data_IF_019242680039
#
_entry.id   IF_019242680039
#
_cell.length_a   1.000
_cell.length_b   1.000
_cell.length_c   1.000
_cell.angle_alpha   90.00
_cell.angle_beta   90.00
_cell.angle_gamma   90.00
#
_symmetry.space_group_name_H-M   'P 1'
#
loop_
_entity.id
_entity.type
_entity.pdbx_description
1 polymer ?
#
# COMPACT_ATOMS: atom_id res chain seq x y z
N UNK A 1 33.10 -17.83 65.88
CA UNK A 1 32.56 -18.55 64.42
C UNK A 1 32.31 -17.61 63.21
N UNK A 2 33.00 -18.16 62.33
CA UNK A 2 33.03 -17.75 61.07
C UNK A 2 31.84 -18.05 60.23
N UNK A 3 30.81 -16.90 59.26
CA UNK A 3 30.54 -16.99 57.77
C UNK A 3 30.55 -15.28 57.52
N UNK A 4 31.31 -15.57 56.37
CA UNK A 4 31.09 -13.97 55.94
C UNK A 4 30.46 -14.12 54.25
N UNK A 5 30.00 -13.84 54.04
CA UNK A 5 29.06 -13.95 52.71
C UNK A 5 28.34 -12.75 51.98
N UNK A 6 28.79 -12.20 51.33
CA UNK A 6 28.74 -12.04 50.00
C UNK A 6 27.09 -11.03 49.85
N UNK A 7 27.55 -9.67 49.42
CA UNK A 7 27.06 -8.94 48.38
C UNK A 7 25.76 -9.07 47.95
N UNK A 8 24.66 -8.94 48.42
CA UNK A 8 23.21 -7.98 47.51
C UNK A 8 23.68 -7.03 46.67
N UNK A 9 24.07 -7.48 46.02
CA UNK A 9 24.17 -6.31 44.61
C UNK A 9 23.02 -6.22 44.30
N UNK A 10 22.36 -5.46 44.24
CA UNK A 10 21.22 -4.85 43.27
C UNK A 10 21.58 -5.30 41.96
N UNK A 11 21.23 -5.83 41.52
CA UNK A 11 21.36 -6.52 39.86
C UNK A 11 20.18 -4.75 39.66
N UNK A 12 20.08 -3.81 39.28
CA UNK A 12 19.07 -2.93 38.78
C UNK A 12 19.69 -3.40 37.83
N UNK A 13 19.18 -4.42 36.82
CA UNK A 13 18.81 -4.40 35.73
C UNK A 13 18.66 -2.69 35.38
N UNK A 14 19.48 -1.90 34.54
CA UNK A 14 19.33 -0.83 34.05
C UNK A 14 18.33 -1.64 32.93
N UNK A 15 17.24 -1.22 32.77
CA UNK A 15 16.12 -2.18 31.21
C UNK A 15 16.73 -0.58 30.95
N UNK A 16 17.80 -0.33 30.10
CA UNK A 16 18.22 0.34 28.90
C UNK A 16 17.12 0.75 28.43
N UNK A 17 15.74 1.53 27.90
CA UNK A 17 14.51 1.59 27.18
C UNK A 17 15.24 1.16 26.16
N UNK A 18 14.19 0.05 25.86
CA UNK A 18 14.41 -0.26 24.27
C UNK A 18 14.55 0.47 23.08
N UNK A 19 15.49 0.60 22.46
CA UNK A 19 15.79 2.10 21.42
C UNK A 19 14.79 1.67 20.78
N UNK A 20 13.35 2.84 20.26
CA UNK A 20 12.32 2.55 19.51
C UNK A 20 12.85 2.66 17.84
N UNK A 21 13.85 2.90 17.63
CA UNK A 21 14.40 3.03 15.83
C UNK A 21 16.12 2.39 16.12
N UNK A 22 16.15 1.42 15.20
CA UNK A 22 17.53 0.69 14.99
C UNK A 22 18.48 2.27 15.19
N UNK A 23 20.05 1.66 15.10
CA UNK A 23 21.07 2.78 14.97
C UNK A 23 21.01 4.11 13.66
N UNK A 24 20.67 5.07 13.74
CA UNK A 24 20.21 6.02 12.41
C UNK A 24 21.96 6.06 11.78
N UNK A 25 22.91 5.55 12.00
CA UNK A 25 24.06 5.38 11.14
C UNK A 25 23.59 4.10 9.90
N UNK A 26 22.47 3.37 10.16
CA UNK A 26 21.98 2.23 9.26
C UNK A 26 21.84 2.93 8.39
N UNK A 27 20.82 4.04 8.22
CA UNK A 27 20.07 4.74 7.10
C UNK A 27 20.87 6.34 6.89
N UNK A 28 21.32 6.27 5.76
CA UNK A 28 21.84 7.80 5.37
C UNK A 28 20.90 8.36 4.32
N UNK A 29 21.31 10.17 4.68
CA UNK A 29 20.35 11.21 4.06
C UNK A 29 20.12 10.52 2.20
N UNK A 30 19.28 10.89 1.56
CA UNK A 30 18.03 11.43 2.05
C UNK A 30 16.98 10.92 2.66
N UNK A 31 17.31 9.29 3.79
CA UNK A 31 16.45 8.19 4.40
C UNK A 31 16.39 8.47 5.91
N UNK A 32 15.38 8.47 6.55
CA UNK A 32 15.55 8.60 7.75
C UNK A 32 14.97 7.47 8.88
N UNK A 33 15.46 7.01 9.93
CA UNK A 33 14.25 6.52 10.63
C UNK A 33 13.47 7.21 11.49
N UNK A 34 12.29 7.34 11.89
CA UNK A 34 11.51 8.10 12.48
C UNK A 34 11.12 7.60 13.47
N UNK A 35 10.68 8.16 14.40
CA UNK A 35 10.35 7.47 15.91
C UNK A 35 8.56 7.76 15.81
N UNK A 36 7.97 7.11 15.80
CA UNK A 36 6.10 7.34 15.90
C UNK A 36 5.44 6.85 16.92
N UNK A 37 4.82 7.84 17.66
CA UNK A 37 4.30 7.64 19.00
C UNK A 37 5.25 7.10 20.28
N UNK A 38 6.09 7.25 20.19
CA UNK A 38 7.45 6.67 21.52
C UNK A 38 7.50 5.31 21.01
N UNK A 39 6.62 4.64 20.31
CA UNK A 39 6.94 2.95 20.45
C UNK A 39 6.85 2.04 19.20
N UNK A 40 7.21 3.02 17.89
CA UNK A 40 7.40 2.50 16.82
C UNK A 40 8.21 3.27 15.90
N UNK A 41 8.63 2.48 15.03
CA UNK A 41 10.40 3.20 14.28
C UNK A 41 9.56 3.04 12.46
N UNK A 42 9.66 4.28 11.98
CA UNK A 42 9.07 4.43 10.21
C UNK A 42 10.70 4.52 9.76
N UNK A 43 10.53 4.02 8.58
CA UNK A 43 11.56 4.82 7.64
C UNK A 43 10.70 6.03 6.51
N UNK A 44 11.90 7.03 6.59
CA UNK A 44 11.25 7.98 5.39
C UNK A 44 12.15 8.70 4.91
N UNK A 45 12.10 8.73 3.58
CA UNK A 45 13.16 9.24 2.25
C UNK A 45 12.38 10.64 1.47
N UNK A 46 12.43 11.69 2.09
CA UNK A 46 11.95 13.18 1.03
C UNK A 46 13.46 13.61 0.82
N UNK A 47 13.54 13.23 -0.62
CA UNK A 47 15.03 14.37 -1.57
C UNK A 47 14.19 14.72 -3.00
N UNK A 48 15.16 15.26 -3.65
CA UNK A 48 15.33 15.15 -4.99
C UNK A 48 16.57 14.64 -5.80
N UNK A 49 16.93 13.81 -4.56
CA UNK A 49 18.16 13.30 -5.25
C UNK A 49 18.06 11.83 -5.16
N UNK A 50 18.99 11.01 -6.36
CA UNK A 50 18.77 9.77 -6.91
C UNK A 50 18.93 9.07 -5.20
N UNK A 51 18.37 7.54 -5.33
CA UNK A 51 18.72 6.83 -4.15
C UNK A 51 18.29 5.48 -4.18
N UNK A 52 19.56 4.73 -4.60
CA UNK A 52 19.51 3.24 -4.40
C UNK A 52 18.51 2.26 -3.52
N UNK A 53 17.39 2.09 -3.97
CA UNK A 53 16.51 1.54 -2.50
C UNK A 53 16.83 0.18 -2.11
N UNK A 54 17.37 -0.32 -3.70
CA UNK A 54 17.83 -1.92 -3.14
C UNK A 54 19.38 -2.39 -2.29
N UNK A 55 20.24 -1.21 -2.80
CA UNK A 55 21.10 -1.05 -1.90
C UNK A 55 20.94 -1.12 -0.40
N UNK A 56 19.99 0.22 0.13
CA UNK A 56 19.35 0.52 0.74
C UNK A 56 19.08 -0.88 1.79
N UNK A 57 17.84 -1.42 1.43
CA UNK A 57 17.50 -2.15 1.98
C UNK A 57 17.75 -3.42 2.29
N UNK A 58 18.59 -4.09 1.49
CA UNK A 58 20.07 -5.10 1.73
C UNK A 58 20.94 -4.46 2.80
N UNK A 59 21.46 -3.63 2.84
CA UNK A 59 22.53 -2.98 3.70
C UNK A 59 21.72 -3.09 5.40
N UNK A 60 20.07 -2.84 5.36
CA UNK A 60 19.18 -3.12 6.61
C UNK A 60 19.26 -4.65 6.84
N UNK A 61 18.88 -5.23 5.68
CA UNK A 61 19.05 -6.76 5.77
C UNK A 61 19.92 -7.49 6.62
N UNK A 62 21.02 -7.18 6.16
CA UNK A 62 22.17 -7.39 6.69
C UNK A 62 22.87 -6.95 8.18
N UNK A 63 22.00 -5.81 8.22
CA UNK A 63 22.79 -5.10 9.57
C UNK A 63 21.62 -5.15 11.01
N UNK A 64 20.34 -5.23 10.52
CA UNK A 64 19.61 -5.55 11.74
C UNK A 64 19.18 -6.94 11.70
N UNK A 65 18.96 -7.19 13.46
CA UNK A 65 18.46 -8.22 13.75
C UNK A 65 16.79 -8.95 13.23
N UNK A 66 16.60 -10.08 13.51
CA UNK A 66 15.26 -10.46 12.68
C UNK A 66 14.19 -9.82 13.49
N UNK A 67 14.05 -8.84 14.54
CA UNK A 67 13.47 -8.53 15.65
C UNK A 67 13.26 -7.12 15.05
N UNK A 68 14.47 -6.85 14.57
CA UNK A 68 14.40 -5.62 13.92
C UNK A 68 14.09 -4.56 13.15
N UNK A 69 13.46 -5.63 11.99
CA UNK A 69 13.27 -6.02 10.67
C UNK A 69 11.68 -5.36 10.26
N UNK A 70 11.33 -5.04 11.13
CA UNK A 70 9.38 -4.23 11.42
C UNK A 70 9.41 -2.99 11.80
N UNK A 71 8.64 -2.29 10.85
CA UNK A 71 8.32 -1.01 10.62
C UNK A 71 7.26 -0.83 10.72
N UNK A 72 6.52 0.43 11.78
CA UNK A 72 5.07 1.05 10.86
C UNK A 72 4.50 1.44 9.63
N UNK A 73 5.52 2.02 9.01
CA UNK A 73 5.63 2.80 7.82
C UNK A 73 6.86 2.63 7.12
N UNK A 74 6.41 2.77 6.19
CA UNK A 74 7.80 3.62 4.99
C UNK A 74 7.05 4.34 4.02
N UNK A 75 7.98 5.57 4.31
CA UNK A 75 7.15 7.03 3.02
C UNK A 75 7.98 6.99 1.99
N UNK A 76 8.09 6.95 0.87
CA UNK A 76 8.84 7.59 -0.09
C UNK A 76 8.01 8.82 -0.70
N UNK A 77 9.20 9.90 -0.66
CA UNK A 77 9.24 11.00 -1.54
C UNK A 77 10.21 11.22 -2.54
N UNK A 78 10.37 10.79 -3.43
CA UNK A 78 11.38 10.93 -4.18
C UNK A 78 11.18 11.93 -5.55
N UNK A 79 12.46 12.64 -6.29
CA UNK A 79 11.81 13.37 -7.21
C UNK A 79 12.36 12.67 -8.70
N UNK A 80 13.62 11.48 -8.48
CA UNK A 80 14.44 10.81 -9.26
C UNK A 80 14.19 9.80 -9.72
N UNK A 81 13.66 8.89 -8.48
CA UNK A 81 13.34 7.60 -8.64
C UNK A 81 12.39 7.14 -9.82
N UNK A 82 12.76 6.46 -10.69
CA UNK A 82 12.05 6.15 -11.97
C UNK A 82 11.07 5.05 -11.73
N UNK A 83 11.65 3.69 -11.27
CA UNK A 83 10.64 2.43 -10.93
C UNK A 83 10.84 1.96 -9.52
N UNK A 84 10.06 1.27 -9.06
CA UNK A 84 10.53 0.35 -7.72
C UNK A 84 10.45 -1.04 -8.21
N UNK A 85 11.70 -1.52 -8.43
CA UNK A 85 11.92 -3.14 -8.20
C UNK A 85 11.89 -4.16 -8.32
N UNK A 86 11.74 -5.12 -8.32
CA UNK A 86 11.52 -6.66 -7.72
C UNK A 86 11.67 -6.51 -6.29
N UNK A 87 11.56 -6.89 -5.75
CA UNK A 87 11.75 -7.74 -4.31
C UNK A 87 12.44 -6.20 -3.65
N UNK A 88 12.50 -4.87 -3.55
CA UNK A 88 13.18 -3.56 -3.22
C UNK A 88 12.80 -3.91 -1.99
N UNK A 89 12.43 -4.18 -1.24
CA UNK A 89 12.17 -4.11 0.58
C UNK A 89 13.18 -5.38 0.82
N UNK A 90 13.68 -6.20 0.21
CA UNK A 90 14.35 -7.36 0.65
C UNK A 90 13.20 -8.59 1.80
N UNK A 91 14.00 -8.38 3.08
CA UNK A 91 13.40 -8.88 4.20
C UNK A 91 12.62 -7.59 5.27
N UNK A 92 12.75 -6.65 5.37
CA UNK A 92 12.10 -5.43 5.45
C UNK A 92 10.87 -5.68 6.05
N UNK A 93 9.97 -5.93 6.38
CA UNK A 93 8.51 -5.45 7.00
C UNK A 93 8.11 -4.54 6.99
N UNK A 94 6.62 -3.85 6.40
CA UNK A 94 6.01 -2.82 6.75
C UNK A 94 4.48 -2.95 6.90
N UNK A 95 4.08 -2.21 7.76
CA UNK A 95 2.39 -2.02 8.18
C UNK A 95 1.71 -1.00 7.27
N UNK A 96 2.50 -0.44 6.76
CA UNK A 96 2.41 0.60 5.65
C UNK A 96 3.56 0.79 4.76
N UNK A 97 2.63 1.32 3.59
CA UNK A 97 3.40 1.74 2.64
C UNK A 97 3.12 2.95 1.82
N UNK A 98 3.89 4.27 2.01
CA UNK A 98 3.13 5.46 1.65
C UNK A 98 4.11 5.88 0.07
N UNK A 99 3.95 6.17 -1.02
CA UNK A 99 4.77 6.69 -2.05
C UNK A 99 3.67 8.09 -2.48
N UNK A 100 4.58 9.32 -2.03
CA UNK A 100 3.51 10.40 -2.30
C UNK A 100 4.46 11.33 -3.02
N UNK A 101 4.29 12.32 -3.70
CA UNK A 101 4.44 13.24 -4.86
C UNK A 101 6.11 12.64 -5.17
N UNK A 102 5.60 11.62 -5.69
CA UNK A 102 7.11 11.08 -6.15
C UNK A 102 7.18 11.50 -8.21
N UNK A 103 6.98 12.14 -8.56
CA UNK A 103 6.65 12.81 -9.59
C UNK A 103 7.61 11.93 -11.20
N UNK A 104 8.72 11.71 -10.91
CA UNK A 104 9.46 10.74 -11.46
C UNK A 104 8.94 9.19 -11.92
N UNK A 105 7.88 9.08 -10.60
CA UNK A 105 8.02 6.90 -10.53
C UNK A 105 7.05 6.50 -11.43
N UNK A 106 7.58 6.20 -12.63
CA UNK A 106 6.62 6.26 -13.58
C UNK A 106 6.40 4.30 -13.67
N UNK A 107 7.13 3.59 -12.58
CA UNK A 107 7.00 2.09 -13.17
C UNK A 107 6.86 1.28 -11.80
N UNK A 108 5.85 0.50 -11.13
CA UNK A 108 6.09 -0.56 -10.02
C UNK A 108 6.00 -1.90 -10.42
N UNK A 109 7.18 -2.46 -10.60
CA UNK A 109 7.65 -3.57 -10.55
C UNK A 109 6.46 -4.54 -10.21
N UNK A 110 5.74 -6.37 -10.59
CA UNK A 110 4.52 -6.60 -10.26
C UNK A 110 5.52 -7.57 -9.08
N UNK A 111 6.68 -7.82 -8.69
CA UNK A 111 7.08 -7.97 -7.56
C UNK A 111 7.46 -7.01 -6.79
N UNK A 112 7.43 -5.99 -6.75
CA UNK A 112 8.08 -5.04 -5.79
C UNK A 112 7.71 -5.07 -4.32
N UNK A 113 6.87 -5.62 -3.82
CA UNK A 113 6.18 -5.60 -2.72
C UNK A 113 6.29 -7.22 -1.91
N UNK A 114 6.63 -8.37 -2.43
CA UNK A 114 7.35 -9.34 -2.28
C UNK A 114 7.47 -9.06 -0.70
N UNK A 115 9.16 -8.64 -0.94
CA UNK A 115 9.39 -8.48 0.82
C UNK A 115 8.84 -7.95 1.90
N UNK A 116 8.41 -8.59 2.64
CA UNK A 116 7.24 -8.32 3.99
C UNK A 116 6.16 -8.41 3.30
N UNK A 117 5.68 -8.36 2.07
CA UNK A 117 4.07 -8.17 1.37
C UNK A 117 3.34 -9.29 2.61
N UNK A 118 2.73 -9.70 3.49
CA UNK A 118 2.27 -10.26 4.13
C UNK A 118 1.89 -9.92 5.11
N UNK A 119 2.63 -8.33 5.79
CA UNK A 119 2.43 -7.33 6.81
C UNK A 119 1.78 -6.28 6.29
N UNK A 120 1.90 -5.91 4.95
CA UNK A 120 1.49 -4.74 4.53
C UNK A 120 -0.32 -4.29 4.45
N UNK A 121 -0.73 -3.98 5.40
CA UNK A 121 -2.63 -3.41 5.72
C UNK A 121 -2.75 -2.44 5.20
N UNK A 122 -1.69 -1.09 4.57
CA UNK A 122 -1.94 -0.01 3.83
C UNK A 122 -1.15 0.26 3.08
N UNK A 123 -1.91 0.52 1.45
CA UNK A 123 -0.93 1.49 0.36
C UNK A 123 -1.45 2.39 0.05
N UNK A 124 -0.73 3.43 0.20
CA UNK A 124 -1.36 4.71 -0.30
C UNK A 124 -0.24 5.09 -1.08
N UNK A 125 -0.90 5.53 -2.58
CA UNK A 125 0.04 6.06 -3.98
C UNK A 125 -1.09 7.13 -3.94
N UNK A 126 0.11 8.57 -3.78
CA UNK A 126 -0.17 9.80 -3.98
C UNK A 126 0.09 10.85 -4.96
N UNK A 127 -0.16 11.35 -5.51
CA UNK A 127 0.15 12.53 -6.81
C UNK A 127 1.68 12.13 -7.03
N UNK A 128 1.48 10.96 -8.15
CA UNK A 128 2.30 9.80 -8.60
C UNK A 128 2.05 8.95 -9.78
N UNK A 129 2.87 9.42 -10.42
CA UNK A 129 2.54 9.33 -12.31
C UNK A 129 2.77 8.07 -12.68
N UNK A 130 2.16 7.09 -11.73
CA UNK A 130 2.94 5.53 -12.29
C UNK A 130 1.82 4.92 -13.34
N UNK A 131 2.54 4.57 -14.42
CA UNK A 131 1.62 3.71 -15.68
C UNK A 131 1.66 2.30 -15.40
N UNK A 132 0.49 2.26 -15.70
CA UNK A 132 0.18 0.66 -15.58
C UNK A 132 0.39 -0.45 -16.24
N UNK A 133 0.81 0.38 -17.61
CA UNK A 133 1.51 -0.51 -19.19
C UNK A 133 2.60 -0.61 -19.17
N UNK A 134 3.38 -0.72 -18.46
CA UNK A 134 4.99 -0.63 -18.86
C UNK A 134 5.51 -2.62 -18.80
N UNK A 135 6.46 -2.56 -19.76
CA UNK A 135 7.20 -4.48 -19.65
C UNK A 135 7.39 -4.28 -18.37
N UNK A 136 6.61 -4.94 -17.45
CA UNK A 136 7.64 -6.09 -16.35
C UNK A 136 6.82 -4.79 -15.18
N UNK A 137 6.24 -3.82 -15.07
CA UNK A 137 5.55 -2.95 -14.59
C UNK A 137 3.83 -3.51 -14.77
N UNK A 138 3.35 -3.84 -13.83
CA UNK A 138 1.93 -4.03 -13.44
C UNK A 138 1.95 -3.77 -11.80
N UNK A 139 1.16 -2.57 -11.91
CA UNK A 139 1.04 -2.04 -10.65
C UNK A 139 -0.41 -2.73 -9.89
N UNK A 140 -1.15 -3.07 -10.65
CA UNK A 140 -2.66 -3.52 -9.77
C UNK A 140 -1.71 -5.60 -9.57
N UNK A 141 -0.70 -5.92 -10.63
CA UNK A 141 -0.10 -7.52 -10.05
C UNK A 141 0.55 -6.97 -8.42
N UNK A 142 1.38 -5.79 -9.12
CA UNK A 142 1.77 -5.72 -7.36
C UNK A 142 0.71 -5.56 -5.71
N UNK A 143 -0.20 -4.49 -6.06
CA UNK A 143 -1.30 -4.52 -5.19
C UNK A 143 -1.61 -6.08 -4.95
N UNK A 144 -2.14 -6.89 -5.73
CA UNK A 144 -2.56 -8.30 -5.67
C UNK A 144 -1.58 -9.03 -4.73
N UNK A 145 -0.37 -8.84 -4.62
CA UNK A 145 0.81 -9.51 -3.97
C UNK A 145 0.48 -9.10 -2.82
N UNK A 146 -0.21 -8.70 -2.12
CA UNK A 146 -0.47 -8.00 -0.64
C UNK A 146 -1.55 -8.75 0.19
N UNK A 147 -1.24 -10.09 0.76
CA UNK A 147 -2.71 -10.74 1.15
C UNK A 147 -3.34 -10.26 2.32
N UNK A 148 -2.76 -9.49 3.13
CA UNK A 148 -3.39 -8.28 4.10
C UNK A 148 -3.66 -7.34 3.68
N UNK A 149 -3.45 -6.66 2.89
CA UNK A 149 -4.20 -5.55 2.44
C UNK A 149 -5.19 -4.95 2.61
N UNK A 150 -5.57 -4.34 3.53
CA UNK A 150 -6.65 -3.74 3.88
C UNK A 150 -7.23 -1.99 3.81
N UNK A 151 -6.43 -1.26 3.44
CA UNK A 151 -6.59 0.09 2.90
C UNK A 151 -6.04 0.19 1.73
N UNK A 152 -6.65 0.74 0.43
CA UNK A 152 -5.81 1.00 -0.70
C UNK A 152 -6.20 2.43 -0.97
N UNK A 153 -4.89 3.83 -1.25
CA UNK A 153 -5.40 4.75 -1.99
C UNK A 153 -4.76 4.88 -2.73
N UNK A 154 -5.65 5.31 -4.36
CA UNK A 154 -4.57 5.60 -5.72
C UNK A 154 -5.37 7.39 -5.71
N UNK A 155 -4.36 7.93 -5.47
CA UNK A 155 -4.70 9.20 -5.59
C UNK A 155 -4.02 10.35 -6.27
N UNK A 156 -4.70 11.13 -7.34
CA UNK A 156 -3.56 11.90 -8.66
C UNK A 156 -2.42 10.79 -8.95
N UNK A 157 -2.92 9.64 -9.45
CA UNK A 157 -1.70 8.74 -9.90
C UNK A 157 -1.82 8.64 -11.59
N UNK A 158 -2.68 9.25 -12.31
CA UNK A 158 -2.25 9.54 -13.79
C UNK A 158 -2.87 7.48 -14.07
N UNK A 159 -3.39 7.23 -13.34
CA UNK A 159 -3.79 5.93 -13.99
C UNK A 159 -5.20 6.22 -15.14
N UNK A 160 -4.60 5.28 -16.22
CA UNK A 160 -5.66 5.64 -17.13
C UNK A 160 -7.01 4.45 -17.39
N UNK A 161 -6.49 2.94 -16.67
CA UNK A 161 -7.62 2.57 -16.50
C UNK A 161 -7.80 1.61 -15.63
N UNK A 162 -8.97 1.32 -14.70
CA UNK A 162 -8.80 -0.43 -14.04
C UNK A 162 -9.11 -1.10 -14.78
N UNK A 163 -7.76 -2.50 -15.16
CA UNK A 163 -7.90 -3.39 -15.63
C UNK A 163 -8.60 -4.88 -15.08
N UNK A 164 -9.47 -5.19 -16.50
CA UNK A 164 -10.28 -6.39 -15.79
C UNK A 164 -9.75 -7.43 -14.61
N UNK A 165 -10.44 -7.32 -13.58
CA UNK A 165 -9.77 -8.31 -12.50
C UNK A 165 -8.58 -7.46 -11.99
N UNK A 166 -8.69 -5.94 -11.93
CA UNK A 166 -7.17 -6.07 -11.48
C UNK A 166 -7.10 -5.38 -9.73
N UNK A 167 -8.47 -5.90 -9.20
CA UNK A 167 -8.23 -5.94 -7.53
C UNK A 167 -9.31 -7.48 -7.88
N UNK A 168 -8.98 -8.57 -7.22
CA UNK A 168 -9.10 -9.62 -7.15
C UNK A 168 -9.36 -10.10 -6.28
N UNK A 169 -10.16 -11.30 -5.24
CA UNK A 169 -9.54 -12.07 -4.04
C UNK A 169 -8.79 -11.61 -2.99
N UNK A 170 -8.59 -10.37 -2.97
CA UNK A 170 -8.16 -9.49 -2.04
C UNK A 170 -9.00 -9.35 -0.33
N UNK A 171 -8.51 -11.18 0.43
CA UNK A 171 -9.16 -11.19 1.23
C UNK A 171 -9.94 -10.13 2.68
N UNK A 172 -8.58 -9.54 3.17
CA UNK A 172 -8.75 -8.28 3.81
C UNK A 172 -8.97 -7.43 3.73
N UNK A 173 -9.38 -6.54 2.07
CA UNK A 173 -9.66 -5.44 1.92
C UNK A 173 -10.59 -4.84 2.43
N UNK A 174 -10.88 -3.89 3.21
CA UNK A 174 -12.10 -3.10 3.54
C UNK A 174 -12.53 -1.90 3.15
N UNK A 175 -11.16 -0.72 2.47
CA UNK A 175 -11.29 0.14 2.27
C UNK A 175 -10.68 0.79 0.71
N UNK A 176 -10.75 1.03 -0.52
CA UNK A 176 -10.38 1.55 -1.81
C UNK A 176 -10.52 2.87 -2.48
N UNK A 177 -10.01 3.92 -2.12
CA UNK A 177 -10.16 5.07 -2.26
C UNK A 177 -9.50 5.12 -3.86
N UNK A 178 -9.82 5.89 -5.00
CA UNK A 178 -9.75 5.78 -6.16
C UNK A 178 -10.10 7.07 -6.87
N UNK A 179 -9.08 8.47 -6.18
CA UNK A 179 -9.70 9.58 -6.47
C UNK A 179 -8.72 10.35 -7.56
N UNK A 180 -9.50 11.54 -7.88
CA UNK A 180 -8.57 12.57 -8.88
C UNK A 180 -7.09 12.18 -9.73
N UNK A 181 -7.77 10.54 -10.29
CA UNK A 181 -7.29 10.27 -11.60
C UNK A 181 -7.86 10.88 -12.83
N UNK A 182 -7.56 11.85 -13.28
CA UNK A 182 -7.99 12.62 -14.74
C UNK A 182 -7.90 11.91 -15.91
N UNK A 183 -7.02 11.09 -15.74
CA UNK A 183 -6.85 10.11 -16.88
C UNK A 183 -7.51 8.76 -17.20
N UNK A 184 -8.12 8.92 -15.80
CA UNK A 184 -8.99 7.20 -15.91
C UNK A 184 -9.99 7.31 -16.66
N UNK A 185 -10.21 6.82 -17.60
CA UNK A 185 -10.94 6.23 -18.96
C UNK A 185 -11.96 5.40 -18.84
N UNK A 186 -11.35 4.19 -18.19
CA UNK A 186 -11.85 2.94 -18.32
C UNK A 186 -11.78 2.00 -16.70
N UNK A 187 -12.94 1.13 -16.47
CA UNK A 187 -13.20 0.46 -15.52
C UNK A 187 -13.69 -0.76 -15.82
N UNK A 188 -12.44 -1.65 -15.79
CA UNK A 188 -12.71 -3.00 -16.78
C UNK A 188 -13.55 -4.01 -16.18
N UNK A 189 -14.28 -5.11 -17.15
CA UNK A 189 -15.00 -5.87 -16.27
C UNK A 189 -14.44 -6.60 -15.23
N UNK A 190 -15.42 -7.35 -14.25
CA UNK A 190 -14.62 -7.81 -13.33
C UNK A 190 -13.78 -6.97 -12.39
N UNK A 191 -13.79 -5.72 -12.71
CA UNK A 191 -12.56 -5.10 -11.63
C UNK A 191 -12.29 -5.43 -10.50
N UNK A 192 -13.38 -5.11 -9.78
CA UNK A 192 -13.46 -5.62 -8.20
C UNK A 192 -14.30 -7.09 -7.71
N UNK A 193 -13.45 -8.13 -7.97
CA UNK A 193 -14.26 -9.30 -7.57
C UNK A 193 -13.41 -10.39 -6.39
N UNK A 194 -14.65 -10.70 -5.46
CA UNK A 194 -14.63 -11.67 -4.80
C UNK A 194 -13.51 -10.65 -3.27
N UNK A 195 -14.54 -9.43 -2.62
CA UNK A 195 -13.64 -8.29 -1.91
C UNK A 195 -14.73 -8.93 -0.64
N UNK A 196 -14.54 -10.17 0.11
CA UNK A 196 -15.77 -10.39 1.17
C UNK A 196 -15.50 -9.01 2.39
N UNK A 197 -14.96 -9.08 2.60
CA UNK A 197 -14.48 -7.48 3.36
C UNK A 197 -14.67 -6.40 3.33
N UNK A 198 -14.84 -6.24 1.82
CA UNK A 198 -15.21 -4.73 1.67
C UNK A 198 -16.18 -3.94 2.33
N UNK A 199 -15.86 -2.51 2.32
CA UNK A 199 -17.18 -1.74 3.24
C UNK A 199 -16.62 -0.34 2.12
N UNK A 200 -16.14 0.45 1.85
CA UNK A 200 -16.28 1.37 0.92
C UNK A 200 -15.36 1.14 -0.32
N UNK A 201 -15.88 1.24 -1.08
CA UNK A 201 -15.07 1.74 -2.30
C UNK A 201 -16.09 3.05 -2.98
N UNK A 202 -14.52 4.04 -2.78
CA UNK A 202 -14.78 5.17 -3.25
C UNK A 202 -14.07 5.88 -4.30
N UNK A 203 -15.08 5.80 -5.98
CA UNK A 203 -14.46 6.52 -6.63
C UNK A 203 -14.62 8.14 -7.15
N UNK A 204 -13.61 8.98 -7.00
CA UNK A 204 -14.28 10.27 -7.01
C UNK A 204 -13.66 10.95 -7.72
N UNK A 205 -13.71 12.59 -8.33
CA UNK A 205 -13.29 13.17 -8.92
C UNK A 205 -12.24 12.89 -10.39
N UNK A 206 -13.35 11.70 -10.63
CA UNK A 206 -12.31 11.17 -11.90
C UNK A 206 -13.11 11.30 -13.17
N UNK A 207 -13.07 12.68 -13.50
CA UNK A 207 -13.90 12.91 -14.64
C UNK A 207 -13.93 12.92 -15.91
N UNK A 208 -12.34 11.94 -15.92
CA UNK A 208 -12.35 11.21 -17.68
C UNK A 208 -12.69 9.98 -17.61
N UNK A 209 -13.59 9.51 -16.85
CA UNK A 209 -14.31 7.82 -17.01
C UNK A 209 -15.41 7.92 -18.23
N UNK A 210 -15.22 7.45 -19.12
CA UNK A 210 -16.21 7.14 -20.44
C UNK A 210 -16.93 6.18 -19.93
N UNK A 211 -16.14 5.02 -19.53
CA UNK A 211 -16.93 3.40 -19.58
C UNK A 211 -16.62 2.52 -18.29
N UNK A 212 -17.77 2.33 -17.37
CA UNK A 212 -17.52 1.26 -16.26
C UNK A 212 -18.24 0.01 -17.21
N UNK A 213 -17.55 -1.10 -17.38
CA UNK A 213 -17.93 -2.42 -18.42
C UNK A 213 -18.60 -3.03 -17.05
N UNK A 214 -19.28 -3.64 -17.89
CA UNK A 214 -20.37 -5.01 -17.53
C UNK A 214 -19.50 -5.85 -16.10
N UNK A 215 -20.26 -6.00 -15.12
CA UNK A 215 -20.01 -6.91 -14.10
C UNK A 215 -18.66 -6.06 -13.44
N UNK A 216 -18.25 -4.65 -13.62
CA UNK A 216 -17.31 -4.05 -13.04
C UNK A 216 -17.20 -4.20 -11.03
N UNK A 217 -18.18 -4.63 -10.65
CA UNK A 217 -18.10 -4.21 -9.51
C UNK A 217 -19.08 -5.96 -8.90
N UNK A 218 -18.18 -7.32 -9.06
CA UNK A 218 -19.15 -8.47 -8.44
C UNK A 218 -18.43 -8.89 -7.31
N UNK A 219 -18.79 -8.41 -6.67
CA UNK A 219 -18.45 -8.69 -5.31
C UNK A 219 -19.37 -9.37 -4.19
N UNK A 220 -18.60 -10.62 -3.55
CA UNK A 220 -18.55 -10.96 -2.87
C UNK A 220 -18.94 -12.73 -3.81
N UNK A 221 -18.41 -13.73 -3.49
CA UNK A 221 -18.76 -15.13 -3.89
C UNK A 221 -19.63 -16.02 -3.00
N UNK A 222 -19.95 -14.93 -1.61
CA UNK A 222 -20.56 -15.85 -0.43
C UNK A 222 -21.48 -14.26 0.10
N UNK A 223 -22.74 -14.87 0.39
CA UNK A 223 -23.64 -13.94 0.97
C UNK A 223 -23.03 -13.28 2.26
N UNK A 224 -22.70 -12.13 2.24
CA UNK A 224 -22.45 -11.28 3.28
C UNK A 224 -23.67 -10.02 3.82
N UNK A 225 -23.67 -10.00 5.19
CA UNK A 225 -25.18 -9.39 5.02
C UNK A 225 -24.72 -7.54 5.66
N UNK A 226 -23.46 -7.23 5.49
CA UNK A 226 -22.87 -6.03 6.09
C UNK A 226 -22.90 -5.14 4.47
N UNK A 227 -23.70 -4.13 4.89
CA UNK A 227 -23.72 -2.85 3.17
C UNK A 227 -22.17 -3.10 2.80
N UNK A 228 -22.55 -2.86 1.98
CA UNK A 228 -20.92 -2.17 1.15
C UNK A 228 -21.49 -1.17 0.68
N UNK A 229 -20.68 -0.26 0.67
CA UNK A 229 -20.98 1.14 0.25
C UNK A 229 -20.17 1.50 -0.96
N UNK A 230 -20.69 1.76 -2.17
CA UNK A 230 -20.00 2.26 -3.14
C UNK A 230 -20.65 3.75 -3.80
N UNK A 231 -19.62 4.73 -4.03
CA UNK A 231 -19.70 6.00 -4.20
C UNK A 231 -19.04 6.40 -5.42
N UNK A 232 -19.34 6.58 -6.31
CA UNK A 232 -19.17 7.57 -7.55
C UNK A 232 -19.82 8.65 -7.52
N UNK A 233 -18.88 9.27 -7.29
CA UNK A 233 -18.96 11.42 -6.90
C UNK A 233 -17.71 12.07 -7.59
N UNK A 234 -18.88 13.00 -8.57
CA UNK A 234 -18.07 14.25 -9.21
C UNK A 234 -17.20 13.21 -10.51
N UNK A 235 -17.84 12.16 -10.54
CA UNK A 235 -17.17 11.73 -11.94
C UNK A 235 -16.99 11.90 -13.53
N UNK A 236 -18.15 12.90 -13.62
CA UNK A 236 -18.82 12.84 -14.92
C UNK A 236 -19.69 12.25 -15.49
N UNK A 237 -20.24 10.82 -14.66
CA UNK A 237 -20.70 9.84 -15.49
C UNK A 237 -22.48 10.62 -16.44
N UNK A 238 -21.96 9.54 -17.38
CA UNK A 238 -23.79 9.67 -18.32
C UNK A 238 -24.10 8.55 -18.16
N UNK A 239 -25.58 8.28 -19.19
CA UNK A 239 -26.03 7.38 -18.71
C UNK A 239 -25.33 6.19 -19.79
N UNK A 240 -24.65 6.46 -20.84
CA UNK A 240 -23.52 5.59 -21.67
C UNK A 240 -22.27 5.50 -20.86
N UNK A 241 -21.61 5.81 -19.77
CA UNK A 241 -20.91 5.67 -19.30
C UNK A 241 -21.24 4.22 -18.42
N UNK A 242 -22.15 3.98 -17.77
CA UNK A 242 -22.84 2.73 -17.40
C UNK A 242 -23.16 1.22 -18.56
N UNK A 243 -22.16 0.81 -18.55
CA UNK A 243 -22.74 -0.84 -19.37
C UNK A 243 -23.57 -1.70 -18.81
N UNK A 244 -24.85 -2.05 -19.44
CA UNK A 244 -26.33 -2.55 -18.67
C UNK A 244 -25.56 -3.79 -18.35
N UNK A 245 -25.63 -4.16 -17.40
CA UNK A 245 -25.22 -4.74 -15.76
C UNK A 245 -23.67 -4.46 -15.31
N UNK A 246 -23.62 -3.45 -15.01
CA UNK A 246 -22.50 -2.96 -14.42
C UNK A 246 -21.95 -3.13 -12.78
N UNK A 247 -23.72 -3.66 -12.25
CA UNK A 247 -23.82 -3.73 -11.06
C UNK A 247 -23.92 -5.61 -10.62
N UNK A 248 -24.27 -5.98 -11.59
CA UNK A 248 -24.56 -7.57 -11.50
C UNK A 248 -23.64 -8.18 -10.56
N UNK A 249 -23.71 -9.69 -10.41
CA UNK A 249 -23.26 -10.41 -9.26
C UNK A 249 -23.05 -9.80 -8.17
N UNK A 250 -23.73 -8.83 -7.73
CA UNK A 250 -23.43 -8.32 -6.29
C UNK A 250 -24.06 -9.19 -5.58
N UNK A 251 -23.75 -9.82 -4.62
CA UNK A 251 -24.17 -10.78 -3.62
C UNK A 251 -24.31 -10.38 -2.01
N UNK A 252 -24.66 -9.04 -1.79
CA UNK A 252 -24.68 -8.40 -0.83
C UNK A 252 -25.76 -7.41 -0.84
N UNK A 253 -26.02 -6.42 0.45
CA UNK A 253 -26.44 -5.61 0.27
C UNK A 253 -25.64 -4.21 -0.04
N UNK A 254 -25.90 -2.96 -1.14
CA UNK A 254 -24.82 -2.40 -1.46
C UNK A 254 -25.88 -0.81 -1.30
N UNK A 255 -25.29 0.23 -0.99
CA UNK A 255 -26.01 1.57 -1.15
C UNK A 255 -24.97 2.49 -1.86
N UNK A 256 -25.44 2.66 -3.12
CA UNK A 256 -24.99 3.59 -4.18
C UNK A 256 -24.93 4.76 -3.45
N UNK A 257 -24.15 5.56 -4.02
CA UNK A 257 -23.73 6.95 -3.59
C UNK A 257 -23.17 7.74 -4.60
#
# INVERSE_FOLDING_TARGET
MYINLLAVAAVLSMVTADKICPDTTLIKAPCKFVEVANIKCAIECDSGVALDLVAMFKALQTSLKAEEKTFVRFVLKNYKITELPANVFADIAFDAIIIEDAQSLKKIHSAAFNGGAYRVKRLDIINTPVNEATVGGDLFAAIQSLPNLANLRLIKTNLTMIPASGIKSMNELMHIYIEQNKALKIIGHNAFVNLPKLKTLQIKDNAAIEKILYTAFPINTVASKDPLEIRLIADHLTYDSLVATTFDAINRPVNLY
#
